data_IF_642950835105
#
_entry.id   IF_642950835105
#
_cell.length_a   1.000
_cell.length_b   1.000
_cell.length_c   1.000
_cell.angle_alpha   90.00
_cell.angle_beta   90.00
_cell.angle_gamma   90.00
#
_symmetry.space_group_name_H-M   'P 1'
#
loop_
_entity.id
_entity.type
_entity.pdbx_description
1 polymer ?
#
# COMPACT_ATOMS: atom_id res chain seq x y z
N UNK A 1 17.31 17.20 8.21
CA UNK A 1 17.50 18.78 7.82
C UNK A 1 18.45 19.64 8.88
N UNK A 2 17.72 20.50 9.73
CA UNK A 2 18.19 21.06 10.52
C UNK A 2 19.50 21.23 11.61
N UNK A 3 18.95 19.58 12.07
CA UNK A 3 20.02 19.33 12.92
C UNK A 3 21.44 18.40 12.63
N UNK A 4 21.11 17.74 11.56
CA UNK A 4 22.39 18.10 10.56
C UNK A 4 23.27 19.21 10.46
N UNK A 5 22.64 20.31 9.88
CA UNK A 5 23.09 22.06 9.62
C UNK A 5 23.97 22.08 11.02
N UNK A 6 23.26 21.94 12.00
CA UNK A 6 23.84 22.25 13.00
C UNK A 6 24.89 21.82 13.57
N UNK A 7 25.19 20.54 13.72
CA UNK A 7 25.93 19.35 14.34
C UNK A 7 27.30 19.19 13.13
N UNK A 8 26.95 19.01 12.17
CA UNK A 8 28.09 19.24 10.73
C UNK A 8 28.56 20.79 10.55
N UNK A 9 28.04 22.01 11.08
CA UNK A 9 28.49 23.01 11.34
C UNK A 9 29.19 23.34 12.43
N UNK A 10 29.13 22.73 13.75
CA UNK A 10 30.47 22.41 14.87
C UNK A 10 31.53 21.46 14.16
N UNK A 11 31.52 21.01 13.42
CA UNK A 11 32.89 20.12 12.29
C UNK A 11 33.57 20.74 11.25
N UNK A 12 33.03 22.24 11.19
CA UNK A 12 33.30 23.29 9.95
C UNK A 12 32.57 22.64 8.93
N UNK A 13 31.25 21.69 8.46
CA UNK A 13 31.27 21.07 7.19
C UNK A 13 29.93 22.06 6.97
N UNK A 14 29.90 22.83 5.83
CA UNK A 14 28.43 23.81 5.91
C UNK A 14 27.02 23.42 5.10
N UNK A 15 26.20 23.03 5.77
CA UNK A 15 24.93 22.20 4.73
C UNK A 15 24.45 23.89 4.58
N UNK A 16 23.26 23.26 3.29
CA UNK A 16 22.33 24.25 3.27
C UNK A 16 21.38 23.34 3.23
N UNK A 17 20.18 23.78 3.97
CA UNK A 17 18.67 22.75 3.07
C UNK A 17 17.85 23.01 2.53
N UNK A 18 17.64 22.41 1.93
CA UNK A 18 16.88 22.90 0.22
C UNK A 18 15.49 22.01 0.84
N UNK A 19 14.08 22.73 1.01
CA UNK A 19 12.88 22.33 0.75
C UNK A 19 12.45 22.19 -0.51
N UNK A 20 11.69 21.52 -1.26
CA UNK A 20 11.32 21.72 -2.61
C UNK A 20 9.99 20.70 -2.17
N UNK A 21 8.81 21.43 -3.22
CA UNK A 21 7.42 20.77 -3.33
C UNK A 21 7.39 19.43 -4.18
N UNK A 22 9.08 19.03 -4.98
CA UNK A 22 9.25 18.05 -6.01
C UNK A 22 10.60 17.51 -5.82
N UNK A 23 10.55 16.95 -5.00
CA UNK A 23 12.11 15.96 -4.67
C UNK A 23 12.46 14.99 -5.89
N UNK A 24 11.18 14.45 -6.29
CA UNK A 24 11.12 13.30 -7.22
C UNK A 24 12.43 13.86 -8.46
N UNK A 25 11.56 14.79 -9.51
CA UNK A 25 12.51 15.03 -10.46
C UNK A 25 14.01 15.25 -10.04
N UNK A 26 14.53 16.18 -8.93
CA UNK A 26 16.01 16.41 -8.49
C UNK A 26 16.75 14.99 -8.43
N UNK A 27 15.42 13.99 -7.31
CA UNK A 27 16.49 12.74 -7.42
C UNK A 27 16.56 11.69 -8.45
N UNK A 28 15.52 11.46 -9.23
CA UNK A 28 15.96 11.11 -10.39
C UNK A 28 16.87 11.01 -11.42
N UNK A 29 17.17 12.80 -11.23
CA UNK A 29 18.06 13.42 -12.09
C UNK A 29 19.47 13.25 -11.50
N UNK A 30 20.08 12.61 -9.91
CA UNK A 30 20.68 12.38 -9.79
C UNK A 30 21.26 14.12 -9.01
N UNK A 31 20.70 15.49 -8.84
CA UNK A 31 20.47 16.64 -9.10
C UNK A 31 20.87 16.87 -7.41
N UNK A 32 21.49 16.32 -6.51
CA UNK A 32 21.40 16.47 -5.40
C UNK A 32 22.62 15.59 -4.71
N UNK A 33 23.38 16.43 -3.46
CA UNK A 33 24.29 15.71 -2.41
C UNK A 33 24.04 15.05 -1.50
N UNK A 34 23.24 14.82 -1.06
CA UNK A 34 22.25 14.74 0.48
C UNK A 34 20.86 14.97 0.29
N UNK A 35 20.00 13.54 0.00
CA UNK A 35 18.72 13.43 0.48
C UNK A 35 18.17 12.40 1.60
N UNK A 36 16.82 12.51 1.71
CA UNK A 36 16.36 12.23 2.83
C UNK A 36 15.46 11.47 2.21
N UNK A 37 15.22 10.08 2.42
CA UNK A 37 14.28 9.15 1.84
C UNK A 37 14.22 8.22 2.96
N UNK A 38 13.10 7.38 2.80
CA UNK A 38 12.36 6.49 4.00
C UNK A 38 11.24 5.46 3.13
N UNK A 39 12.09 4.08 3.72
CA UNK A 39 11.06 3.18 2.94
C UNK A 39 10.14 1.87 4.18
N UNK A 40 8.90 2.29 3.54
CA UNK A 40 8.48 0.52 4.49
C UNK A 40 8.86 -0.59 4.44
N UNK A 41 9.76 -1.36 5.66
CA UNK A 41 10.09 -2.11 5.31
C UNK A 41 9.18 -4.08 5.54
N UNK A 42 8.61 -4.59 4.37
CA UNK A 42 7.79 -5.99 4.59
C UNK A 42 8.43 -6.59 5.84
N UNK A 43 7.38 -7.79 6.37
CA UNK A 43 7.98 -8.81 7.05
C UNK A 43 9.06 -9.79 6.58
N UNK A 44 9.04 -9.53 5.11
CA UNK A 44 9.93 -10.24 4.53
C UNK A 44 10.96 -9.19 3.40
N UNK A 45 12.48 -8.52 4.17
CA UNK A 45 12.94 -7.47 3.05
C UNK A 45 13.50 -7.43 1.86
N UNK A 46 12.91 -8.78 1.18
CA UNK A 46 13.46 -8.83 0.00
C UNK A 46 13.36 -7.28 -1.14
N UNK A 47 11.81 -7.22 -0.85
CA UNK A 47 11.99 -5.67 -1.65
C UNK A 47 12.76 -4.39 -1.65
N UNK A 48 12.88 -4.21 0.08
CA UNK A 48 13.92 -3.40 0.19
C UNK A 48 15.48 -3.45 0.49
N UNK A 49 15.60 -4.78 -0.05
CA UNK A 49 17.39 -5.03 -0.04
C UNK A 49 17.00 -5.47 -1.80
N UNK A 50 16.17 -5.29 -2.58
CA UNK A 50 16.47 -5.54 -4.04
C UNK A 50 16.86 -3.92 -4.52
N UNK A 51 15.95 -3.18 -4.00
CA UNK A 51 16.34 -1.71 -4.42
C UNK A 51 17.74 -0.89 -4.36
N UNK A 52 18.76 -1.60 -3.66
CA UNK A 52 19.75 -1.49 -3.41
C UNK A 52 20.76 -2.48 -4.51
N UNK A 53 20.19 -3.56 -5.09
CA UNK A 53 20.79 -3.80 -6.28
C UNK A 53 21.09 -3.08 -7.46
N UNK A 54 22.56 -3.26 -8.50
CA UNK A 54 22.62 -2.67 -9.92
C UNK A 54 21.70 -2.53 -11.08
N UNK A 55 21.08 -3.51 -10.73
CA UNK A 55 19.41 -3.83 -11.79
C UNK A 55 18.62 -2.93 -11.36
N UNK A 56 18.64 -2.22 -10.26
CA UNK A 56 17.51 -1.47 -9.60
C UNK A 56 17.66 0.12 -9.91
N UNK A 57 19.03 0.37 -10.93
CA UNK A 57 19.39 1.76 -11.45
C UNK A 57 19.01 2.08 -12.62
N UNK A 58 18.43 3.51 -12.73
CA UNK A 58 17.94 3.86 -14.20
C UNK A 58 18.64 3.34 -15.39
N UNK A 59 17.37 2.76 -16.51
CA UNK A 59 18.26 2.21 -17.54
C UNK A 59 19.00 3.38 -18.46
N UNK A 60 18.26 4.68 -18.29
CA UNK A 60 18.48 6.12 -18.89
C UNK A 60 18.49 7.19 -17.76
N UNK A 61 19.92 8.18 -18.36
CA UNK A 61 19.83 9.17 -17.38
C UNK A 61 18.49 9.90 -16.96
N UNK A 62 17.89 10.63 -15.84
CA UNK A 62 17.53 11.06 -15.62
C UNK A 62 15.45 10.62 -15.55
N UNK A 63 15.58 9.05 -15.98
CA UNK A 63 14.73 8.09 -15.65
C UNK A 63 14.28 7.76 -14.19
N UNK A 64 13.15 7.72 -14.15
CA UNK A 64 12.78 6.94 -12.74
C UNK A 64 13.13 5.52 -12.75
N UNK A 65 13.59 4.92 -11.43
CA UNK A 65 13.86 3.84 -11.31
C UNK A 65 13.25 3.59 -9.94
N UNK A 66 13.71 1.98 -9.32
CA UNK A 66 13.43 1.82 -7.96
C UNK A 66 14.62 1.98 -7.46
N UNK A 67 15.82 2.21 -7.68
CA UNK A 67 17.20 2.67 -6.75
C UNK A 67 16.73 3.61 -5.99
N UNK A 68 17.45 3.28 -4.48
CA UNK A 68 17.52 4.20 -3.04
C UNK A 68 18.86 4.82 -3.28
N UNK A 69 19.85 4.23 -3.87
CA UNK A 69 21.28 5.00 -3.74
C UNK A 69 22.16 5.09 -4.86
N UNK A 70 21.46 4.41 -6.30
CA UNK A 70 22.45 4.93 -6.98
C UNK A 70 23.79 4.46 -7.31
N UNK A 71 24.17 3.50 -6.70
CA UNK A 71 25.45 2.51 -5.87
C UNK A 71 25.02 1.11 -7.07
N UNK A 72 26.25 0.81 -7.67
CA UNK A 72 26.54 -0.09 -8.06
C UNK A 72 27.23 -0.67 -7.51
N UNK A 73 27.35 -1.96 -6.47
CA UNK A 73 27.73 -3.01 -5.76
C UNK A 73 27.78 -4.38 -6.17
N UNK A 74 28.78 -5.35 -7.20
CA UNK A 74 28.64 -6.31 -7.34
C UNK A 74 28.89 -7.41 -6.13
N UNK A 75 29.79 -7.27 -4.86
CA UNK A 75 29.11 -7.79 -3.63
C UNK A 75 27.95 -7.96 -3.13
N UNK A 76 27.46 -6.83 -3.38
CA UNK A 76 26.28 -6.86 -2.91
C UNK A 76 24.67 -7.49 -3.91
N UNK A 77 25.01 -7.19 -5.15
CA UNK A 77 24.30 -8.19 -5.75
C UNK A 77 24.63 -9.74 -5.88
N UNK A 78 25.67 -10.11 -5.85
CA UNK A 78 25.94 -11.90 -5.42
C UNK A 78 25.73 -11.84 -3.94
N UNK A 79 25.52 -11.62 -3.18
CA UNK A 79 25.04 -11.61 -1.66
C UNK A 79 23.51 -11.37 -1.94
N UNK A 80 22.76 -10.76 -2.77
CA UNK A 80 21.33 -10.58 -3.08
C UNK A 80 20.90 -11.75 -3.58
N UNK A 81 21.79 -12.20 -5.15
CA UNK A 81 21.38 -13.51 -5.89
C UNK A 81 21.47 -14.58 -4.58
N UNK A 82 22.32 -15.02 -3.94
CA UNK A 82 22.51 -15.61 -2.99
C UNK A 82 20.76 -15.88 -1.67
N UNK A 83 20.63 -14.97 -1.21
CA UNK A 83 19.45 -14.80 0.17
C UNK A 83 18.83 -15.05 -1.06
N UNK A 84 18.36 -14.74 -2.25
CA UNK A 84 16.91 -15.21 -3.14
C UNK A 84 17.15 -16.30 -3.26
N UNK A 85 18.67 -17.47 -3.84
CA UNK A 85 17.97 -18.74 -4.01
C UNK A 85 18.32 -19.98 -2.73
N UNK A 86 18.62 -19.32 -1.03
CA UNK A 86 18.33 -19.67 -0.06
C UNK A 86 17.19 -19.65 0.54
N UNK A 87 16.53 -21.37 0.69
CA UNK A 87 15.39 -21.67 1.24
C UNK A 87 15.40 -21.95 2.85
N UNK A 88 16.63 -22.21 3.09
CA UNK A 88 16.43 -22.26 4.63
C UNK A 88 16.75 -20.84 5.23
N UNK A 89 15.19 -20.78 6.56
CA UNK A 89 15.16 -19.04 6.93
C UNK A 89 16.50 -18.78 7.94
N UNK A 90 17.20 -19.47 8.29
CA UNK A 90 18.46 -19.69 8.97
C UNK A 90 19.60 -18.97 8.40
N UNK A 91 19.64 -19.87 7.31
CA UNK A 91 20.67 -19.60 6.22
C UNK A 91 21.01 -18.19 5.60
N UNK A 92 19.04 -17.92 5.06
CA UNK A 92 18.89 -17.48 4.28
C UNK A 92 19.09 -15.65 5.51
N UNK A 93 18.54 -15.96 6.93
CA UNK A 93 18.90 -14.61 7.58
C UNK A 93 20.26 -14.05 7.94
N UNK A 94 21.30 -15.02 7.70
CA UNK A 94 22.84 -15.04 7.94
C UNK A 94 22.90 -14.44 6.64
N UNK A 95 22.87 -14.26 5.27
CA UNK A 95 22.95 -13.33 3.83
C UNK A 95 22.51 -12.06 4.40
N UNK A 96 21.01 -12.28 4.96
CA UNK A 96 21.14 -11.07 4.92
C UNK A 96 21.23 -9.96 5.71
N UNK A 97 21.73 -10.83 6.85
CA UNK A 97 22.92 -9.64 7.69
C UNK A 97 24.20 -9.49 6.74
N UNK A 98 24.81 -9.74 5.94
CA UNK A 98 25.85 -9.63 5.19
C UNK A 98 25.37 -8.46 4.15
N UNK A 99 24.39 -8.71 4.00
CA UNK A 99 23.71 -7.41 3.37
C UNK A 99 23.62 -5.90 3.75
N UNK A 100 23.30 -6.39 4.88
CA UNK A 100 22.93 -4.87 5.85
C UNK A 100 24.19 -4.04 6.14
N UNK A 101 24.90 -5.04 6.23
CA UNK A 101 26.52 -4.75 6.83
C UNK A 101 27.56 -4.65 5.88
N UNK A 102 27.12 -5.12 4.76
CA UNK A 102 27.79 -4.70 3.72
C UNK A 102 27.07 -2.64 2.75
N UNK A 103 25.77 -2.61 3.08
CA UNK A 103 25.19 -1.32 3.22
C UNK A 103 25.75 -0.23 4.39
N UNK A 104 26.19 -0.62 5.37
CA UNK A 104 26.49 0.04 6.70
C UNK A 104 27.98 0.20 6.31
N UNK A 105 29.05 -0.84 5.95
CA UNK A 105 30.22 -0.56 6.03
C UNK A 105 30.58 0.50 4.63
N UNK A 106 29.44 0.35 3.70
CA UNK A 106 30.15 1.33 2.60
C UNK A 106 29.75 2.97 2.82
N UNK A 107 28.74 2.91 4.37
CA UNK A 107 28.54 4.35 4.27
C UNK A 107 27.78 5.14 3.36
N UNK A 108 27.48 4.55 1.86
CA UNK A 108 26.49 5.19 0.77
C UNK A 108 25.23 5.43 1.28
N UNK A 109 24.23 4.52 2.23
CA UNK A 109 23.24 5.48 2.66
C UNK A 109 23.56 5.04 4.42
N UNK A 110 22.79 6.32 4.71
CA UNK A 110 22.66 6.04 6.31
C UNK A 110 21.55 5.92 7.10
N UNK A 111 21.34 5.20 7.82
CA UNK A 111 20.02 4.78 8.43
C UNK A 111 20.09 5.58 9.85
N UNK A 112 19.21 6.94 9.53
CA UNK A 112 18.75 7.92 10.54
C UNK A 112 18.04 7.68 11.79
N UNK A 113 17.11 7.02 11.33
CA UNK A 113 15.74 6.90 12.54
C UNK A 113 14.73 6.07 11.53
N UNK A 114 13.65 5.08 12.85
CA UNK A 114 13.22 4.43 12.27
C UNK A 114 11.66 5.24 12.98
N UNK A 115 11.38 6.12 11.91
CA UNK A 115 10.20 7.23 12.23
C UNK A 115 8.88 6.11 12.38
N UNK A 116 7.99 6.58 12.99
CA UNK A 116 6.29 5.75 13.30
C UNK A 116 5.65 6.43 12.19
N UNK A 117 4.85 5.51 11.30
CA UNK A 117 4.13 6.14 10.69
C UNK A 117 3.11 6.58 11.32
N UNK A 118 2.82 7.83 11.29
CA UNK A 118 1.68 8.96 11.85
C UNK A 118 0.38 8.98 10.96
N UNK A 119 -0.51 7.94 11.53
CA UNK A 119 -1.68 7.81 10.57
C UNK A 119 -3.07 8.48 11.94
N UNK A 120 -4.06 8.76 10.90
CA UNK A 120 -5.30 9.12 12.14
C UNK A 120 -6.84 8.92 10.68
N UNK A 121 -7.78 8.61 11.51
CA UNK A 121 -8.83 7.87 10.45
C UNK A 121 -9.73 8.91 11.55
N UNK A 122 -10.84 8.95 10.92
CA UNK A 122 -12.19 9.40 11.46
C UNK A 122 -13.05 8.46 12.14
N UNK A 123 -13.03 8.33 13.34
CA UNK A 123 -13.71 7.18 14.06
C UNK A 123 -15.64 6.99 13.82
N UNK A 124 -16.07 8.68 14.01
CA UNK A 124 -17.49 8.69 13.16
C UNK A 124 -17.90 8.50 11.79
N UNK A 125 -16.82 8.01 11.29
CA UNK A 125 -16.79 7.53 10.04
C UNK A 125 -16.38 5.71 9.60
N UNK A 126 -15.21 5.63 10.19
CA UNK A 126 -15.04 3.97 10.32
C UNK A 126 -14.98 3.36 11.87
N UNK A 127 -15.91 2.96 12.64
CA UNK A 127 -15.31 2.34 13.56
C UNK A 127 -14.46 1.89 14.07
N UNK A 128 -13.87 0.68 13.29
CA UNK A 128 -12.93 0.00 13.49
C UNK A 128 -12.03 -0.29 12.40
N UNK A 129 -11.12 -0.45 12.41
CA UNK A 129 -9.84 -0.92 11.11
C UNK A 129 -8.96 -2.02 11.74
N UNK A 130 -8.49 -2.80 10.91
CA UNK A 130 -7.07 -3.43 11.15
C UNK A 130 -6.17 -3.22 11.16
N UNK A 131 -4.99 -3.10 11.75
CA UNK A 131 -3.34 -2.69 11.19
C UNK A 131 -2.31 -3.52 10.97
N UNK A 132 -1.25 -3.45 10.18
CA UNK A 132 -0.72 -4.86 9.79
C UNK A 132 1.29 -4.25 10.10
N UNK A 133 1.76 -5.29 11.08
CA UNK A 133 1.35 -5.94 12.07
C UNK A 133 0.15 -5.23 12.87
N UNK A 134 -0.72 -6.71 13.60
CA UNK A 134 -1.97 -6.09 14.14
C UNK A 134 -1.96 -5.30 15.80
N UNK A 135 -0.47 -5.62 16.27
CA UNK A 135 -0.81 -5.08 17.64
C UNK A 135 0.27 -3.34 17.24
N UNK A 136 0.51 -2.76 16.10
CA UNK A 136 1.32 -1.62 16.23
C UNK A 136 1.35 -1.59 14.71
N UNK A 137 0.84 -1.76 13.95
CA UNK A 137 1.44 -1.95 12.32
C UNK A 137 1.18 -0.56 12.05
N UNK A 138 0.90 -0.28 10.58
CA UNK A 138 -0.06 0.87 9.66
C UNK A 138 -0.84 0.55 9.41
N UNK A 139 -1.91 1.28 8.58
CA UNK A 139 -3.03 0.95 8.41
C UNK A 139 -3.14 1.81 6.89
N UNK A 140 -2.39 2.47 6.21
CA UNK A 140 -2.23 2.63 4.90
C UNK A 140 -0.81 2.24 4.67
N UNK A 141 -0.26 1.79 3.39
CA UNK A 141 0.70 1.11 2.61
C UNK A 141 1.36 -0.25 3.51
N UNK A 142 0.46 -1.12 3.12
CA UNK A 142 0.50 -2.55 4.12
C UNK A 142 0.90 -3.13 2.78
N UNK A 143 1.39 -4.72 2.87
CA UNK A 143 1.56 -5.52 2.19
C UNK A 143 -0.05 -6.40 2.28
N UNK A 144 -0.83 -5.22 1.05
CA UNK A 144 -2.16 -5.47 0.38
C UNK A 144 -2.97 -4.33 1.05
N UNK A 145 -4.34 -4.86 1.30
CA UNK A 145 -5.55 -3.91 1.64
C UNK A 145 -6.41 -4.22 2.81
N UNK A 146 -5.68 -4.95 3.77
CA UNK A 146 -5.96 -5.70 4.98
C UNK A 146 -6.81 -4.48 5.59
N UNK A 147 -6.44 -3.16 6.06
CA UNK A 147 -7.01 -2.27 6.76
C UNK A 147 -8.64 -1.72 6.12
N UNK A 148 -8.43 -1.29 4.67
CA UNK A 148 -9.53 -1.48 3.91
C UNK A 148 -10.47 -2.52 4.20
N UNK A 149 -10.47 -3.61 3.58
CA UNK A 149 -10.91 -4.86 3.89
C UNK A 149 -11.25 -5.01 5.08
N UNK A 150 -10.70 -4.79 6.32
CA UNK A 150 -11.37 -5.18 7.79
C UNK A 150 -11.98 -3.80 8.52
N UNK A 151 -12.06 -2.90 7.40
CA UNK A 151 -13.20 -1.81 8.06
C UNK A 151 -14.33 -1.95 8.20
N UNK A 152 -14.49 -1.34 9.13
CA UNK A 152 -16.31 -1.38 9.59
C UNK A 152 -16.82 -0.26 9.05
N UNK A 153 -17.58 0.19 8.76
CA UNK A 153 -18.32 1.71 8.83
C UNK A 153 -19.25 2.19 10.27
N UNK A 154 -19.26 3.52 11.03
CA UNK A 154 -19.75 3.57 11.46
C UNK A 154 -21.18 3.67 11.91
N UNK A 155 -21.93 3.39 12.55
CA UNK A 155 -23.50 3.39 12.93
C UNK A 155 -24.09 4.53 12.25
N UNK A 156 -23.52 5.57 12.06
CA UNK A 156 -24.29 7.01 11.67
C UNK A 156 -23.93 7.46 10.28
N UNK A 157 -22.83 6.60 9.89
CA UNK A 157 -22.52 6.89 8.50
C UNK A 157 -23.52 6.39 7.35
N UNK A 158 -24.36 5.16 7.51
CA UNK A 158 -25.53 4.67 6.91
C UNK A 158 -26.45 5.76 6.86
N UNK A 159 -26.70 6.74 7.38
CA UNK A 159 -28.39 7.14 8.02
C UNK A 159 -28.79 8.40 7.29
N UNK A 160 -28.21 8.72 5.99
CA UNK A 160 -28.70 9.60 5.10
C UNK A 160 -29.31 9.03 3.56
N UNK A 161 -29.96 8.15 4.15
CA UNK A 161 -31.12 7.65 3.38
C UNK A 161 -32.72 6.77 3.80
N UNK A 162 -33.33 8.00 3.90
CA UNK A 162 -35.01 8.65 4.16
C UNK A 162 -35.29 7.26 5.70
N UNK A 163 -35.36 8.25 6.44
CA UNK A 163 -36.60 8.21 7.01
C UNK A 163 -37.82 8.20 6.57
N UNK A 164 -38.14 6.46 6.96
CA UNK A 164 -39.86 5.88 6.94
C UNK A 164 -39.64 4.94 8.01
N UNK A 165 -40.77 5.00 9.02
CA UNK A 165 -41.13 4.50 9.93
C UNK A 165 -41.50 3.26 10.02
N UNK A 166 -40.76 2.39 11.10
CA UNK A 166 -41.30 1.54 11.44
C UNK A 166 -40.60 -0.13 11.36
N UNK A 167 -39.94 -0.76 12.40
CA UNK A 167 -39.28 -1.89 12.41
C UNK A 167 -40.01 -2.98 12.44
N UNK A 168 -39.33 -3.95 12.41
CA UNK A 168 -39.75 -5.77 12.77
C UNK A 168 -39.98 -6.16 11.02
N UNK A 169 -39.22 -7.46 11.00
CA UNK A 169 -39.31 -8.63 10.67
C UNK A 169 -40.00 -8.71 8.61
N UNK A 170 -41.18 -8.08 9.15
CA UNK A 170 -42.62 -7.89 8.09
C UNK A 170 -41.99 -7.56 6.96
N UNK A 171 -41.38 -6.52 6.86
CA UNK A 171 -40.92 -5.63 5.33
C UNK A 171 -40.11 -6.57 3.87
N UNK A 172 -39.15 -7.18 4.97
CA UNK A 172 -38.92 -8.48 4.40
C UNK A 172 -39.71 -9.66 3.37
N UNK A 173 -40.74 -9.89 4.51
CA UNK A 173 -41.59 -10.97 3.80
C UNK A 173 -42.36 -10.24 2.69
N UNK A 174 -43.11 -9.22 3.11
CA UNK A 174 -44.04 -8.59 2.01
C UNK A 174 -43.53 -8.03 1.05
N UNK A 175 -41.97 -7.64 1.00
CA UNK A 175 -41.30 -7.04 -0.49
C UNK A 175 -41.03 -9.05 -1.18
N UNK A 176 -40.36 -9.72 -0.30
CA UNK A 176 -40.25 -11.10 -1.33
C UNK A 176 -41.08 -11.36 -1.99
N UNK A 177 -42.97 -11.08 -0.97
CA UNK A 177 -44.15 -11.68 -1.51
C UNK A 177 -44.86 -11.13 -2.42
N UNK A 178 -44.41 -9.36 -2.92
CA UNK A 178 -44.34 -8.61 -4.03
C UNK A 178 -43.91 -9.00 -5.20
N UNK A 179 -42.53 -9.08 -4.92
CA UNK A 179 -41.64 -9.82 -6.01
C UNK A 179 -42.40 -11.10 -6.71
N UNK A 180 -42.64 -12.32 -6.05
CA UNK A 180 -42.78 -13.85 -5.97
C UNK A 180 -44.53 -13.09 -7.29
N UNK A 181 -45.11 -12.03 -6.85
CA UNK A 181 -46.87 -11.90 -7.40
C UNK A 181 -46.50 -11.12 -8.95
N UNK A 182 -44.96 -10.13 -8.83
CA UNK A 182 -45.05 -9.47 -10.07
C UNK A 182 -44.63 -10.29 -11.36
N UNK A 183 -43.84 -11.53 -10.72
CA UNK A 183 -43.08 -12.09 -11.55
C UNK A 183 -44.00 -13.49 -11.93
N UNK A 184 -44.83 -13.90 -11.19
CA UNK A 184 -45.93 -15.03 -11.76
C UNK A 184 -46.81 -14.09 -12.53
N UNK A 185 -47.19 -13.27 -12.32
CA UNK A 185 -48.46 -12.67 -12.59
C UNK A 185 -47.59 -11.92 -14.40
N UNK A 186 -46.32 -11.64 -14.58
CA UNK A 186 -45.79 -11.31 -15.39
C UNK A 186 -45.58 -12.46 -16.70
N UNK A 187 -44.76 -13.53 -16.05
CA UNK A 187 -44.82 -14.94 -16.47
C UNK A 187 -46.34 -15.77 -17.35
N UNK A 188 -47.27 -15.17 -16.62
CA UNK A 188 -48.52 -15.54 -17.56
C UNK A 188 -48.54 -14.57 -18.45
N UNK A 189 -49.14 -13.53 -17.97
CA UNK A 189 -49.03 -12.46 -19.35
C UNK A 189 -48.06 -12.73 -20.69
N UNK A 190 -47.01 -13.24 -20.33
CA UNK A 190 -45.61 -13.46 -20.98
C UNK A 190 -46.21 -14.72 -21.95
N UNK A 191 -46.65 -15.56 -21.36
CA UNK A 191 -47.06 -17.19 -21.63
C UNK A 191 -48.82 -16.72 -22.35
N UNK A 192 -49.46 -16.11 -22.33
CA UNK A 192 -50.78 -15.81 -22.72
C UNK A 192 -50.51 -14.86 -24.10
N UNK A 193 -49.73 -14.22 -23.73
CA UNK A 193 -49.54 -13.30 -25.06
C UNK A 193 -48.37 -14.17 -26.04
N UNK A 194 -47.94 -15.34 -25.89
CA UNK A 194 -47.08 -16.51 -26.87
C UNK A 194 -48.24 -17.40 -27.52
N UNK A 195 -48.98 -17.73 -26.84
CA UNK A 195 -50.09 -18.67 -27.12
C UNK A 195 -50.96 -17.57 -28.52
N UNK A 196 -51.15 -16.11 -27.84
CA UNK A 196 -51.94 -15.36 -29.22
C UNK A 196 -51.50 -15.01 -30.82
N UNK A 197 -49.82 -15.18 -31.08
CA UNK A 197 -49.37 -15.44 -31.56
C UNK A 197 -49.12 -16.34 -32.46
N UNK A 198 -49.53 -17.65 -32.18
CA UNK A 198 -49.35 -19.57 -32.65
C UNK A 198 -50.78 -19.06 -33.08
N UNK A 199 -51.57 -18.91 -33.41
CA UNK A 199 -53.20 -18.89 -33.80
C UNK A 199 -53.32 -18.60 -35.52
N UNK A 200 -51.97 -17.34 -35.57
CA UNK A 200 -52.23 -16.42 -36.38
C UNK A 200 -51.55 -17.14 -37.79
N UNK A 201 -50.98 -18.47 -38.36
CA UNK A 201 -50.47 -19.07 -39.17
C UNK A 201 -50.84 -20.41 -39.13
N UNK A 202 -52.09 -20.42 -39.68
CA UNK A 202 -52.54 -21.20 -40.64
C UNK A 202 -52.99 -20.82 -41.76
#
# INVERSE_FOLDING_TARGET
GKYLQEWWGEQGIGLKVDCLDNVSDPWYAGEYDLAFDGWSVNPDPDFVLSIHTCAALPAKAKESAATDNFICDKQYDDLYKKQLAEYDPAKRADLVKQLESRLYDTGYMNVMAYPNAVEAYRTDHIESITTMPSAAGNIYGQDGYWSWWSAVPAAGASSSGSSDSGGSSTGVLVGVGIAVVVLAGGGLLFAMRRRSTAEDRE
#
